data_IF_775762131890
#
_entry.id   IF_775762131890
#
_cell.length_a   1.000
_cell.length_b   1.000
_cell.length_c   1.000
_cell.angle_alpha   90.00
_cell.angle_beta   90.00
_cell.angle_gamma   90.00
#
_symmetry.space_group_name_H-M   'P 1'
#
loop_
_entity.id
_entity.type
_entity.pdbx_description
1 polymer ?
#
# COMPACT_ATOMS: atom_id res chain seq x y z
N UNK A 1 -6.42 -20.27 6.81
CA UNK A 1 -8.36 -20.35 6.48
C UNK A 1 -8.63 -18.98 6.08
N UNK A 2 -9.57 -18.91 5.23
CA UNK A 2 -10.30 -18.57 4.43
C UNK A 2 -11.38 -18.13 5.36
N UNK A 3 -11.60 -17.06 6.10
CA UNK A 3 -12.96 -16.74 6.51
C UNK A 3 -13.20 -15.46 5.37
N UNK A 4 -14.74 -15.58 5.59
CA UNK A 4 -15.88 -14.75 4.05
C UNK A 4 -16.11 -13.33 5.28
N UNK A 5 -15.98 -12.08 4.29
CA UNK A 5 -16.77 -10.67 5.50
C UNK A 5 -18.38 -11.11 4.86
N UNK A 6 -19.24 -10.51 5.73
CA UNK A 6 -20.33 -10.50 5.63
C UNK A 6 -21.23 -10.40 4.13
N UNK A 7 -20.76 -9.30 3.74
CA UNK A 7 -20.63 -9.23 2.10
C UNK A 7 -20.39 -10.62 1.30
N UNK A 8 -19.95 -11.15 1.82
CA UNK A 8 -19.27 -12.91 0.98
C UNK A 8 -17.87 -12.41 -0.09
N UNK A 9 -17.39 -11.33 0.41
CA UNK A 9 -15.92 -11.41 -0.18
C UNK A 9 -14.99 -12.01 1.18
N UNK A 10 -14.04 -12.60 -0.05
CA UNK A 10 -12.80 -13.46 1.11
C UNK A 10 -12.39 -12.42 2.26
N UNK A 11 -11.80 -12.73 3.65
CA UNK A 11 -10.97 -11.92 4.50
C UNK A 11 -9.77 -12.37 4.46
N UNK A 12 -8.93 -11.80 4.53
CA UNK A 12 -7.58 -11.75 5.07
C UNK A 12 -7.26 -12.05 6.32
N UNK A 13 -7.05 -12.84 7.32
CA UNK A 13 -6.85 -12.79 8.73
C UNK A 13 -5.66 -12.98 9.06
N UNK A 14 -4.70 -13.80 7.95
CA UNK A 14 -3.25 -13.64 8.70
C UNK A 14 -2.35 -13.46 7.45
N UNK A 15 -1.06 -12.41 7.99
CA UNK A 15 -0.54 -12.22 6.65
C UNK A 15 1.02 -11.47 6.94
N UNK A 16 1.97 -13.07 6.30
CA UNK A 16 3.60 -12.34 7.10
C UNK A 16 4.41 -12.18 5.53
N UNK A 17 5.56 -10.54 5.84
CA UNK A 17 6.25 -10.58 4.97
C UNK A 17 7.53 -10.89 5.37
N UNK A 18 8.29 -11.43 4.53
CA UNK A 18 9.49 -11.86 5.44
C UNK A 18 10.71 -11.23 4.34
N UNK A 19 11.65 -10.87 4.76
CA UNK A 19 12.44 -9.82 3.94
C UNK A 19 13.90 -10.48 4.40
N UNK A 20 14.52 -11.74 3.79
CA UNK A 20 15.94 -12.37 3.85
C UNK A 20 16.83 -11.85 4.07
N UNK A 21 16.99 -10.50 3.38
CA UNK A 21 18.50 -9.47 3.26
C UNK A 21 18.66 -9.18 4.83
N UNK A 22 17.89 -8.41 5.37
CA UNK A 22 17.61 -8.03 6.66
C UNK A 22 16.86 -9.03 8.26
N UNK A 23 16.81 -10.64 7.47
CA UNK A 23 16.91 -11.03 8.50
C UNK A 23 14.86 -10.67 9.26
N UNK A 24 13.84 -9.65 8.45
CA UNK A 24 12.88 -9.36 9.11
C UNK A 24 11.61 -9.69 8.36
N UNK A 25 10.67 -10.05 9.96
CA UNK A 25 9.90 -10.68 9.87
C UNK A 25 8.36 -10.18 9.99
N UNK A 26 8.01 -9.43 9.06
CA UNK A 26 6.68 -8.59 8.96
C UNK A 26 5.11 -9.69 9.14
N UNK A 27 4.44 -9.23 10.30
CA UNK A 27 3.23 -10.50 10.62
C UNK A 27 2.25 -9.25 10.77
N UNK A 28 1.05 -9.83 10.43
CA UNK A 28 0.01 -9.23 11.51
C UNK A 28 -1.33 -10.17 11.08
N UNK A 29 -2.10 -9.96 11.98
CA UNK A 29 -3.19 -10.99 12.96
C UNK A 29 -4.50 -9.95 13.00
N UNK A 30 -5.72 -10.09 12.10
CA UNK A 30 -6.76 -9.35 11.84
C UNK A 30 -7.35 -8.84 13.28
N UNK A 31 -7.22 -7.73 13.83
CA UNK A 31 -7.49 -7.53 15.36
C UNK A 31 -7.12 -7.53 16.07
N UNK A 32 -5.29 -7.33 15.90
CA UNK A 32 -4.77 -7.81 16.83
C UNK A 32 -3.26 -7.18 16.52
N UNK A 33 -3.23 -6.45 15.30
CA UNK A 33 -1.99 -5.65 15.17
C UNK A 33 -1.33 -5.81 14.59
N UNK A 34 -0.08 -5.10 13.46
CA UNK A 34 1.08 -5.31 12.60
C UNK A 34 2.11 -5.73 13.50
N UNK A 35 3.23 -6.12 13.24
CA UNK A 35 4.24 -6.30 13.62
C UNK A 35 5.70 -6.88 13.12
N UNK A 36 6.92 -6.19 13.26
CA UNK A 36 8.07 -6.46 13.02
C UNK A 36 8.65 -7.08 14.14
N UNK A 37 8.75 -8.48 13.98
CA UNK A 37 9.21 -9.58 14.94
C UNK A 37 8.32 -9.33 16.19
N UNK A 38 9.16 -8.65 17.34
CA UNK A 38 8.31 -8.30 18.58
C UNK A 38 7.78 -6.82 18.51
N UNK A 39 8.31 -6.05 17.64
CA UNK A 39 7.88 -4.79 17.52
C UNK A 39 6.43 -4.45 17.07
N UNK A 40 5.66 -3.58 17.58
CA UNK A 40 4.13 -3.36 17.26
C UNK A 40 4.30 -2.16 16.20
N UNK A 41 4.23 -2.14 15.28
CA UNK A 41 4.17 -1.70 13.88
C UNK A 41 2.83 -0.52 14.35
N UNK A 42 2.94 0.99 13.08
CA UNK A 42 2.40 2.06 13.21
C UNK A 42 2.45 2.49 12.26
N UNK A 43 1.67 3.04 10.97
CA UNK A 43 1.71 3.23 9.65
C UNK A 43 2.13 4.56 10.32
N UNK A 44 2.78 5.98 9.01
CA UNK A 44 3.56 6.88 9.76
C UNK A 44 2.40 8.28 9.80
N UNK A 45 3.13 8.91 11.08
CA UNK A 45 2.09 9.97 11.45
C UNK A 45 2.19 11.46 10.83
N UNK A 46 3.19 11.35 9.93
CA UNK A 46 3.10 12.61 8.90
C UNK A 46 1.74 12.98 8.17
N UNK A 47 1.57 14.37 8.17
CA UNK A 47 0.25 15.10 7.49
C UNK A 47 -0.16 15.52 6.64
N UNK A 48 1.32 16.09 6.16
CA UNK A 48 1.61 16.77 4.64
C UNK A 48 2.71 15.86 3.85
N UNK A 49 2.30 16.13 2.85
CA UNK A 49 2.53 15.04 1.15
C UNK A 49 3.69 15.77 1.42
N UNK A 50 4.25 16.82 1.39
CA UNK A 50 5.52 17.33 0.97
C UNK A 50 6.78 16.80 1.80
N UNK A 51 6.15 16.54 3.08
CA UNK A 51 7.24 15.74 3.83
C UNK A 51 7.31 14.31 3.71
N UNK A 52 6.62 13.72 2.69
CA UNK A 52 6.22 12.31 2.73
C UNK A 52 7.11 11.65 1.31
N UNK A 53 7.69 10.76 1.81
CA UNK A 53 8.20 9.56 0.70
C UNK A 53 7.22 8.10 0.44
N UNK A 54 6.89 8.56 -0.63
CA UNK A 54 5.74 7.45 -1.28
C UNK A 54 6.89 6.52 -2.47
N UNK A 55 6.26 4.92 -1.92
CA UNK A 55 6.28 4.25 -3.06
C UNK A 55 5.55 3.76 -4.08
N UNK A 56 6.23 3.32 -5.16
CA UNK A 56 5.50 2.32 -6.56
C UNK A 56 5.82 1.64 -6.80
N UNK A 57 5.16 1.11 -8.11
CA UNK A 57 5.63 0.20 -9.40
C UNK A 57 5.88 1.08 -10.44
N UNK A 58 6.81 0.55 -11.34
CA UNK A 58 7.13 1.25 -12.66
C UNK A 58 6.20 -0.39 -13.81
N UNK A 59 5.62 0.43 -14.53
CA UNK A 59 5.33 -1.19 -15.74
C UNK A 59 6.57 -1.13 -16.21
N UNK A 60 6.25 -2.22 -16.72
CA UNK A 60 7.58 -3.00 -17.80
C UNK A 60 6.78 -4.23 -18.35
N UNK A 61 7.78 -4.37 -19.32
CA UNK A 61 7.52 -5.74 -20.62
C UNK A 61 5.93 -6.29 -20.47
N UNK A 62 4.87 -5.79 -20.42
CA UNK A 62 3.56 -6.64 -21.03
C UNK A 62 2.71 -6.36 -19.40
N UNK A 63 3.22 -5.32 -18.33
CA UNK A 63 2.65 -5.09 -17.31
C UNK A 63 2.31 -4.36 -17.05
N UNK A 64 0.92 -3.15 -16.87
CA UNK A 64 0.60 -2.47 -16.31
C UNK A 64 0.75 -1.61 -17.91
N UNK A 65 0.40 -0.08 -17.71
CA UNK A 65 0.10 1.18 -18.53
C UNK A 65 1.32 1.98 -18.04
N UNK A 66 2.24 2.15 -18.87
CA UNK A 66 2.81 3.78 -18.53
C UNK A 66 2.30 4.79 -18.91
N UNK A 67 1.67 5.13 -19.77
CA UNK A 67 0.75 6.43 -20.08
C UNK A 67 -0.07 6.58 -18.75
N UNK A 68 -0.85 5.47 -18.13
CA UNK A 68 -1.75 5.95 -17.12
C UNK A 68 -0.24 5.73 -15.58
N UNK A 69 0.37 5.16 -15.76
CA UNK A 69 1.82 5.41 -14.66
C UNK A 69 2.23 7.02 -14.71
N UNK A 70 2.76 7.41 -16.18
CA UNK A 70 3.27 8.68 -16.07
C UNK A 70 2.37 9.66 -15.73
N UNK A 71 1.02 9.86 -16.00
CA UNK A 71 -0.20 11.21 -15.55
C UNK A 71 0.07 10.59 -13.77
N UNK A 72 -0.17 9.96 -13.15
CA UNK A 72 -0.01 9.62 -11.67
C UNK A 72 1.07 10.14 -11.06
N UNK A 73 2.61 10.06 -11.97
CA UNK A 73 3.60 10.14 -11.62
C UNK A 73 3.83 11.99 -11.30
N UNK A 74 2.95 12.05 -12.59
CA UNK A 74 3.08 13.64 -12.43
C UNK A 74 2.05 14.33 -11.70
N UNK A 75 1.08 13.90 -11.45
CA UNK A 75 0.31 14.71 -10.42
C UNK A 75 1.03 14.54 -8.91
N UNK A 76 1.19 13.18 -8.42
CA UNK A 76 2.22 13.30 -7.25
C UNK A 76 3.65 13.21 -6.82
N UNK A 77 4.75 13.19 -7.67
CA UNK A 77 5.76 13.53 -7.51
C UNK A 77 6.03 15.04 -6.92
N UNK A 78 5.61 15.94 -7.68
CA UNK A 78 5.60 17.14 -7.34
C UNK A 78 4.90 17.54 -6.11
N UNK A 79 4.29 16.92 -5.35
CA UNK A 79 3.69 17.14 -3.93
C UNK A 79 4.23 16.60 -3.02
N UNK A 80 5.42 15.74 -3.62
CA UNK A 80 5.96 14.73 -2.33
C UNK A 80 7.20 15.19 -2.00
N UNK A 81 7.58 14.93 -1.15
CA UNK A 81 9.12 14.79 -0.41
C UNK A 81 9.98 13.52 -1.73
N UNK A 82 9.83 12.81 -2.07
CA UNK A 82 10.41 11.92 -2.93
C UNK A 82 9.43 10.63 -3.67
N UNK A 83 9.85 9.76 -4.75
CA UNK A 83 8.91 9.28 -4.89
C UNK A 83 10.05 7.83 -5.07
N UNK A 84 10.28 6.56 -4.60
CA UNK A 84 10.83 5.64 -4.73
C UNK A 84 10.06 4.07 -5.52
N UNK A 85 10.80 3.59 -6.03
CA UNK A 85 10.83 2.39 -6.71
C UNK A 85 11.41 0.72 -6.11
N UNK A 86 11.22 0.36 -5.43
CA UNK A 86 12.40 -0.97 -5.04
C UNK A 86 12.43 -2.44 -5.42
N UNK A 87 10.61 -2.08 -5.72
CA UNK A 87 10.13 -3.39 -6.93
C UNK A 87 9.74 -4.98 -6.27
N UNK A 88 9.38 -4.56 -4.94
CA UNK A 88 8.57 -5.65 -4.12
C UNK A 88 7.25 -4.98 -3.61
N UNK A 89 5.87 -5.09 -4.48
CA UNK A 89 4.87 -4.61 -3.19
C UNK A 89 4.38 -4.92 -2.29
N UNK A 90 4.88 -6.37 -2.25
CA UNK A 90 5.05 -6.61 -0.48
C UNK A 90 5.58 -6.04 0.79
N UNK A 91 6.77 -5.91 0.08
CA UNK A 91 7.45 -5.19 1.04
C UNK A 91 7.51 -3.39 1.41
N UNK A 92 7.03 -3.50 -0.31
CA UNK A 92 7.18 -1.56 -0.02
C UNK A 92 5.48 -1.38 1.00
N UNK A 93 4.49 -2.20 0.62
CA UNK A 93 3.35 -2.43 1.17
C UNK A 93 3.50 -2.58 3.14
N UNK A 94 4.70 -3.55 3.69
CA UNK A 94 4.99 -3.78 4.77
C UNK A 94 6.11 -2.53 5.23
N UNK A 95 6.78 -1.72 4.46
CA UNK A 95 7.62 -0.48 4.62
C UNK A 95 6.70 0.61 5.13
N UNK A 96 5.12 0.37 4.52
CA UNK A 96 4.35 1.50 4.84
C UNK A 96 3.62 0.84 6.06
N UNK A 97 3.44 -0.11 6.55
CA UNK A 97 2.98 -0.37 7.54
C UNK A 97 4.09 0.11 8.96
N UNK A 98 5.41 -0.04 8.65
CA UNK A 98 6.31 0.53 9.60
C UNK A 98 6.39 1.97 9.91
N UNK A 99 5.81 2.53 9.09
CA UNK A 99 6.32 4.27 8.92
C UNK A 99 7.32 4.23 8.45
N UNK A 100 8.25 3.40 8.14
CA UNK A 100 9.40 3.75 6.66
C UNK A 100 9.12 4.50 5.61
N UNK A 101 8.02 4.07 4.77
CA UNK A 101 7.51 5.15 4.20
C UNK A 101 6.11 5.54 4.11
N UNK A 102 5.57 6.76 3.71
CA UNK A 102 4.63 7.12 4.25
C UNK A 102 3.53 6.70 3.24
N UNK A 103 3.50 6.62 1.92
CA UNK A 103 2.39 5.97 1.64
C UNK A 103 2.85 5.07 0.62
N UNK A 104 2.09 3.87 -0.91
CA UNK A 104 2.33 3.75 -1.66
C UNK A 104 1.16 3.70 -2.64
N UNK A 105 1.63 3.31 -3.98
CA UNK A 105 0.59 3.14 -5.44
C UNK A 105 1.27 2.20 -6.07
N UNK A 106 -0.01 1.38 -6.93
CA UNK A 106 0.64 0.46 -7.46
C UNK A 106 -0.58 0.13 -8.13
N UNK A 107 -0.53 -0.52 -9.74
CA UNK A 107 -2.14 -1.06 -10.33
C UNK A 107 -1.16 -2.55 -10.49
N UNK A 108 -2.58 -3.63 -11.04
CA UNK A 108 -2.47 -4.53 -11.75
C UNK A 108 -1.03 -5.23 -11.30
N UNK A 109 -1.01 -5.18 -9.82
CA UNK A 109 -0.45 -6.26 -9.05
C UNK A 109 -1.46 -7.12 -8.66
N UNK A 110 -0.91 -8.50 -8.33
CA UNK A 110 -1.75 -9.90 -7.86
C UNK A 110 -1.63 -9.75 -6.65
N UNK A 111 -3.14 -10.81 -6.18
CA UNK A 111 -3.39 -10.60 -5.10
C UNK A 111 -2.10 -11.02 -4.24
N UNK A 112 -1.40 -12.54 -3.99
CA UNK A 112 -0.43 -13.03 -3.34
C UNK A 112 0.72 -11.70 -3.40
N UNK A 113 1.26 -11.09 -4.52
CA UNK A 113 2.22 -9.79 -3.93
C UNK A 113 1.55 -8.71 -2.98
N UNK A 114 -0.07 -8.59 -3.26
CA UNK A 114 -1.07 -7.76 -2.00
C UNK A 114 -1.14 -8.15 -0.57
N UNK A 115 -1.50 -8.96 -0.71
CA UNK A 115 -2.76 -9.45 0.02
C UNK A 115 -2.19 -9.38 1.84
N UNK A 116 -0.97 -9.66 2.27
CA UNK A 116 0.04 -9.91 3.50
C UNK A 116 -0.39 -8.55 3.36
N UNK A 117 0.65 -7.41 2.92
CA UNK A 117 0.76 -6.28 3.06
C UNK A 117 -0.47 -5.10 2.62
N UNK A 118 -1.13 -5.25 2.45
CA UNK A 118 -2.97 -4.86 2.89
C UNK A 118 -3.31 -5.15 4.35
N UNK A 119 -3.27 -6.40 4.85
CA UNK A 119 -3.40 -6.53 6.15
C UNK A 119 -2.30 -5.77 7.25
N UNK A 120 -1.08 -5.31 6.73
CA UNK A 120 0.15 -5.30 7.50
C UNK A 120 -0.73 -3.60 7.93
N UNK A 121 -0.74 -3.18 6.62
CA UNK A 121 -1.36 -1.74 6.51
C UNK A 121 -2.52 -1.53 7.39
N UNK A 122 -3.19 -2.04 6.80
CA UNK A 122 -4.33 -1.79 7.97
C UNK A 122 -4.23 -2.03 9.52
N UNK A 123 -3.59 -3.05 9.96
CA UNK A 123 -3.55 -3.52 11.53
C UNK A 123 -2.42 -2.52 11.89
N UNK A 124 -1.52 -1.97 11.21
CA UNK A 124 -0.94 -0.52 11.80
C UNK A 124 -1.48 0.67 11.80
N UNK A 125 -2.72 0.28 11.50
CA UNK A 125 -3.61 2.03 11.51
C UNK A 125 -3.92 2.68 10.52
N UNK A 126 -3.13 2.20 9.28
CA UNK A 126 -2.91 2.67 7.88
C UNK A 126 -4.62 2.65 7.03
N UNK A 127 -4.96 3.05 5.94
CA UNK A 127 -5.63 3.06 4.96
C UNK A 127 -5.36 2.44 3.47
N UNK A 128 -5.83 1.77 2.98
CA UNK A 128 -6.06 1.22 1.69
C UNK A 128 -6.88 0.96 1.06
N UNK A 129 -7.22 1.42 0.01
CA UNK A 129 -7.88 1.38 -1.33
C UNK A 129 -8.35 0.93 -3.02
N UNK A 130 -8.72 1.66 -3.37
CA UNK A 130 -8.16 1.13 -5.11
C UNK A 130 -8.14 3.04 -5.36
N UNK A 131 -8.19 2.99 -6.41
CA UNK A 131 -8.00 4.29 -7.26
C UNK A 131 -9.12 5.87 -6.87
N UNK A 132 -10.05 4.86 -7.08
CA UNK A 132 -11.02 5.10 -6.67
C UNK A 132 -11.61 5.60 -5.17
N UNK A 133 -11.07 5.21 -4.30
CA UNK A 133 -11.17 5.80 -2.87
C UNK A 133 -12.15 4.54 -2.14
N UNK A 134 -12.27 3.35 -3.37
CA UNK A 134 -13.19 2.08 -2.67
C UNK A 134 -12.31 1.25 -1.91
N UNK A 135 -12.93 0.08 -1.34
CA UNK A 135 -12.71 -1.29 -0.93
C UNK A 135 -12.78 -2.02 -1.60
N UNK A 136 -12.00 -1.80 -2.90
CA UNK A 136 -12.21 -3.04 -4.10
C UNK A 136 -10.89 -3.30 -4.61
N UNK A 137 -9.64 -2.76 -3.85
CA UNK A 137 -8.45 -2.97 -4.19
C UNK A 137 -7.91 -4.43 -4.82
N UNK A 138 -8.59 -5.43 -4.70
CA UNK A 138 -8.17 -6.51 -4.73
C UNK A 138 -8.91 -7.25 -5.98
N UNK A 139 -10.08 -6.67 -6.50
CA UNK A 139 -11.10 -6.89 -7.80
C UNK A 139 -10.50 -5.88 -9.06
N UNK A 140 -9.62 -4.58 -8.33
CA UNK A 140 -9.61 -3.51 -9.33
C UNK A 140 -7.96 -3.79 -9.73
N UNK A 141 -7.09 -4.90 -8.98
CA UNK A 141 -5.72 -4.81 -9.02
C UNK A 141 -5.59 -3.08 -8.54
N UNK A 142 -5.79 -2.52 -8.35
CA UNK A 142 -5.29 -1.43 -7.82
C UNK A 142 -5.11 -0.49 -6.08
N UNK A 143 -3.87 -0.27 -6.08
CA UNK A 143 -3.56 -0.22 -4.36
C UNK A 143 -2.90 1.67 -4.15
N UNK A 144 -3.60 1.96 -3.23
CA UNK A 144 -2.95 3.09 -2.53
C UNK A 144 -3.10 2.53 -1.12
N UNK A 145 -2.16 2.59 -0.53
CA UNK A 145 -2.09 2.62 1.13
C UNK A 145 -1.03 3.37 1.36
N UNK A 146 -1.84 4.53 2.84
CA UNK A 146 -0.97 5.01 3.68
C UNK A 146 -1.69 5.67 5.11
N UNK A 147 -1.25 6.33 5.77
CA UNK A 147 -1.82 6.85 7.17
C UNK A 147 -2.75 7.16 6.68
N UNK A 148 -3.99 7.74 7.39
CA UNK A 148 -5.24 8.01 7.10
C UNK A 148 -5.57 9.94 6.49
N UNK A 149 -4.24 10.53 7.33
CA UNK A 149 -4.25 12.04 6.66
C UNK A 149 -3.60 12.14 5.61
N UNK A 150 -2.88 11.23 5.32
CA UNK A 150 -1.61 11.16 3.75
C UNK A 150 -2.52 10.15 2.25
N UNK A 151 -3.71 9.81 3.13
CA UNK A 151 -4.23 8.91 1.87
C UNK A 151 -5.44 9.19 1.36
N UNK A 152 -6.27 9.86 1.48
CA UNK A 152 -7.72 10.85 1.69
C UNK A 152 -6.76 11.76 0.64
N UNK A 153 -5.23 12.71 0.72
CA UNK A 153 -5.15 13.35 -0.01
C UNK A 153 -4.10 12.88 -1.25
N UNK A 154 -3.45 11.65 -1.01
CA UNK A 154 -2.91 10.88 -2.44
C UNK A 154 -3.80 10.18 -3.29
N UNK A 155 -4.95 9.93 -2.57
CA UNK A 155 -6.34 9.31 -3.56
C UNK A 155 -7.05 10.98 -4.76
N UNK A 156 -6.99 12.08 -3.74
CA UNK A 156 -7.46 12.96 -4.66
C UNK A 156 -6.50 12.72 -5.76
N UNK A 157 -5.38 13.17 -5.82
CA UNK A 157 -4.37 13.56 -6.57
C UNK A 157 -4.26 12.24 -7.61
N UNK A 158 -4.45 11.24 -7.38
CA UNK A 158 -4.26 10.06 -8.25
C UNK A 158 -5.65 10.50 -9.15
N UNK A 159 -7.03 10.38 -8.22
CA UNK A 159 -8.30 10.44 -8.70
C UNK A 159 -8.64 11.10 -9.89
N UNK A 160 -7.79 12.22 -9.51
CA UNK A 160 -7.54 13.40 -10.88
C UNK A 160 -6.54 13.32 -11.68
N UNK A 161 -5.78 13.10 -11.87
CA UNK A 161 -4.67 12.79 -12.93
C UNK A 161 -5.55 11.49 -13.95
N UNK A 162 -6.21 10.68 -13.52
CA UNK A 162 -7.23 9.88 -14.37
C UNK A 162 -8.76 10.41 -14.78
N UNK A 163 -8.87 11.67 -14.38
CA UNK A 163 -9.69 12.33 -15.32
C UNK A 163 -9.37 12.58 -16.59
#
# INVERSE_FOLDING_TARGET
MEEKRPDGRPEITHGIVYQPLTDESFWAEKGRGAWLQDRRLRASARRDLSDCVIGTGIPHLGRGDNAEWAKIYNAVGPNVAGVRRFGSAALDLAWVAAGRMDGFWENEIDVWDSAAGVLLVREAGGFVSDYRGSDRSFERREYIAASGSIHSRLQKLIAGALR
#
